data_IF_838835067909
#
_entry.id   IF_838835067909
#
_cell.length_a   1.000
_cell.length_b   1.000
_cell.length_c   1.000
_cell.angle_alpha   90.00
_cell.angle_beta   90.00
_cell.angle_gamma   90.00
#
_symmetry.space_group_name_H-M   'P 1'
#
loop_
_entity.id
_entity.type
_entity.pdbx_description
1 polymer ?
#
# COMPACT_ATOMS: atom_id res chain seq x y z
N UNK A 1 6.57 -17.56 -4.49
CA UNK A 1 7.18 -17.19 -3.17
C UNK A 1 6.90 -17.00 -1.64
N UNK A 2 7.98 -17.69 -0.50
CA UNK A 2 7.39 -17.55 0.78
C UNK A 2 7.78 -16.54 1.51
N UNK A 3 7.06 -16.13 2.42
CA UNK A 3 7.36 -15.00 3.34
C UNK A 3 9.03 -15.43 3.98
N UNK A 4 10.29 -14.83 4.68
CA UNK A 4 11.03 -14.87 5.05
C UNK A 4 10.84 -14.59 6.38
N UNK A 5 9.72 -14.17 6.91
CA UNK A 5 9.19 -14.08 8.65
C UNK A 5 8.08 -14.60 8.50
N UNK A 6 8.39 -15.83 9.61
CA UNK A 6 7.42 -17.49 9.71
C UNK A 6 5.68 -16.65 10.83
N UNK A 7 6.05 -15.61 11.29
CA UNK A 7 4.94 -15.18 11.88
C UNK A 7 3.40 -13.90 11.27
N UNK A 8 4.64 -13.58 9.97
CA UNK A 8 3.18 -12.89 9.29
C UNK A 8 2.15 -13.46 8.53
N UNK A 9 2.13 -15.07 8.38
CA UNK A 9 1.33 -16.12 8.16
C UNK A 9 -0.18 -16.03 9.39
N UNK A 10 0.35 -15.30 10.63
CA UNK A 10 -1.25 -15.30 11.52
C UNK A 10 -1.60 -14.09 11.56
N UNK A 11 -1.13 -13.25 10.96
CA UNK A 11 -1.61 -11.75 10.61
C UNK A 11 -3.02 -12.03 9.64
N UNK A 12 -3.88 -11.28 11.07
CA UNK A 12 -5.34 -11.25 10.41
C UNK A 12 -5.33 -10.16 9.70
N UNK A 13 -5.24 -10.46 7.85
CA UNK A 13 -4.88 -9.20 6.78
C UNK A 13 -6.41 -8.90 6.70
N UNK A 14 -6.69 -7.37 6.51
CA UNK A 14 -8.03 -7.18 6.05
C UNK A 14 -8.54 -7.21 4.58
N UNK A 15 -9.46 -8.22 4.48
CA UNK A 15 -10.00 -8.33 2.84
C UNK A 15 -10.75 -6.75 3.08
N UNK A 16 -10.61 -5.98 2.60
CA UNK A 16 -10.65 -4.68 2.04
C UNK A 16 -10.54 -4.33 0.64
N UNK A 17 -11.01 -4.76 -0.61
CA UNK A 17 -10.64 -4.44 -1.82
C UNK A 17 -11.03 -3.07 -2.07
N UNK A 18 -11.65 -2.34 -1.54
CA UNK A 18 -11.98 -0.71 -1.89
C UNK A 18 -10.63 0.31 -0.87
N UNK A 19 -9.98 -0.13 0.05
CA UNK A 19 -9.10 -0.19 0.50
C UNK A 19 -7.51 -0.25 -0.46
N UNK A 20 -7.49 -1.37 -1.11
CA UNK A 20 -6.32 -1.67 -1.87
C UNK A 20 -6.76 -0.82 -2.62
N UNK A 21 -7.70 -1.15 -3.32
CA UNK A 21 -7.72 -0.32 -4.58
C UNK A 21 -7.85 1.74 -4.49
N UNK A 22 -8.09 2.33 -3.57
CA UNK A 22 -7.93 3.98 -3.01
C UNK A 22 -6.83 3.45 -3.51
N UNK A 23 -5.65 3.00 -2.37
CA UNK A 23 -4.17 2.80 -2.30
C UNK A 23 -3.40 2.93 -3.82
N UNK A 24 -4.12 1.82 -4.83
CA UNK A 24 -3.53 1.55 -5.92
C UNK A 24 -3.84 3.28 -6.51
N UNK A 25 -5.22 3.72 -6.92
CA UNK A 25 -5.10 5.25 -7.23
C UNK A 25 -4.63 6.18 -6.83
N UNK A 26 -4.27 6.26 -5.60
CA UNK A 26 -3.88 7.26 -4.77
C UNK A 26 -4.96 8.22 -4.38
N UNK A 27 -5.91 7.55 -3.58
CA UNK A 27 -6.93 8.29 -3.13
C UNK A 27 -7.39 7.80 -1.54
N UNK A 28 -6.31 7.77 -1.13
CA UNK A 28 -5.87 7.59 0.58
C UNK A 28 -6.55 8.79 1.31
N UNK A 29 -6.53 9.84 1.29
CA UNK A 29 -6.90 10.84 1.68
C UNK A 29 -5.74 11.21 2.49
N UNK A 30 -4.39 10.65 2.03
CA UNK A 30 -2.72 11.31 2.75
C UNK A 30 -2.19 11.59 1.52
N UNK A 31 -2.00 12.99 1.52
CA UNK A 31 -1.64 13.48 0.26
C UNK A 31 0.11 13.48 -0.26
N UNK A 32 0.43 12.49 0.59
CA UNK A 32 1.96 11.78 0.36
C UNK A 32 1.86 10.87 0.10
N UNK A 33 1.16 9.80 0.05
CA UNK A 33 0.99 8.31 -0.08
C UNK A 33 -0.21 8.67 -1.99
N UNK A 34 -0.93 9.91 -1.60
CA UNK A 34 -1.58 10.20 -2.99
C UNK A 34 -0.54 10.09 -4.03
N UNK A 35 0.57 11.21 -3.68
CA UNK A 35 1.35 11.86 -4.74
C UNK A 35 2.23 10.55 -5.03
N UNK A 36 2.33 10.24 -4.10
CA UNK A 36 3.63 8.99 -4.59
C UNK A 36 2.87 7.50 -5.48
N UNK A 37 1.43 7.10 -5.40
CA UNK A 37 0.92 6.51 -5.57
C UNK A 37 0.37 6.69 -7.15
N UNK A 38 0.60 7.91 -7.08
CA UNK A 38 -0.23 8.89 -8.81
C UNK A 38 1.05 8.75 -9.69
N UNK A 39 2.47 9.45 -9.18
CA UNK A 39 3.71 9.31 -9.59
C UNK A 39 3.90 7.51 -10.15
N UNK A 40 3.87 6.93 -8.92
CA UNK A 40 4.12 5.66 -9.75
C UNK A 40 3.68 4.96 -11.25
N UNK A 41 2.03 5.06 -10.92
CA UNK A 41 0.92 5.07 -11.76
C UNK A 41 0.98 5.76 -13.03
N UNK A 42 1.66 7.19 -13.13
CA UNK A 42 2.35 8.08 -14.40
C UNK A 42 3.01 8.18 -15.13
N UNK A 43 4.84 7.58 -13.97
CA UNK A 43 5.93 7.39 -14.85
C UNK A 43 6.48 6.18 -14.28
N UNK A 44 5.29 5.01 -14.10
CA UNK A 44 6.56 3.69 -13.84
C UNK A 44 7.37 3.57 -13.28
N UNK A 45 7.98 4.90 -11.88
CA UNK A 45 9.22 5.43 -11.35
C UNK A 45 8.72 5.71 -9.68
N UNK A 46 8.98 5.17 -8.81
CA UNK A 46 8.55 6.15 -7.77
C UNK A 46 10.27 5.83 -6.91
N UNK A 47 10.34 7.32 -6.05
CA UNK A 47 11.40 7.13 -5.16
C UNK A 47 11.88 6.07 -4.03
N UNK A 48 12.53 6.17 -3.46
CA UNK A 48 12.90 4.54 -3.19
C UNK A 48 12.42 5.37 -1.38
N UNK A 49 12.58 6.37 -0.79
CA UNK A 49 11.82 6.26 0.52
C UNK A 49 10.25 6.44 0.15
N UNK A 50 9.58 6.77 -0.59
CA UNK A 50 8.44 6.94 -0.78
C UNK A 50 8.10 5.37 -1.37
N UNK A 51 8.48 4.44 -1.71
CA UNK A 51 8.23 3.17 -1.65
C UNK A 51 8.57 2.89 -0.21
N UNK A 52 9.03 3.06 1.06
CA UNK A 52 8.73 2.53 2.00
C UNK A 52 7.69 3.01 2.44
N UNK A 53 7.61 4.63 2.89
CA UNK A 53 6.19 5.17 3.21
C UNK A 53 5.04 4.10 2.99
N UNK A 54 5.08 4.21 1.26
CA UNK A 54 3.72 3.54 0.78
C UNK A 54 3.45 2.54 1.00
N UNK A 55 3.82 1.11 1.07
CA UNK A 55 4.26 0.29 1.59
C UNK A 55 3.81 -0.10 3.04
N UNK A 56 4.42 0.78 3.86
CA UNK A 56 4.49 0.90 5.12
C UNK A 56 2.50 1.11 5.74
N UNK A 57 2.38 2.01 4.90
CA UNK A 57 0.82 2.02 4.94
C UNK A 57 -0.04 1.61 4.64
N UNK A 58 0.38 0.74 3.48
CA UNK A 58 -0.76 -0.60 3.18
C UNK A 58 -0.52 -1.53 3.96
N UNK A 59 0.28 -2.10 5.01
CA UNK A 59 0.76 -2.64 5.32
C UNK A 59 0.29 -2.66 7.42
N UNK A 60 0.51 -1.00 7.81
CA UNK A 60 0.39 -1.19 8.83
C UNK A 60 -0.77 0.00 9.18
N UNK A 61 -1.52 1.06 8.31
CA UNK A 61 -3.00 1.52 7.63
C UNK A 61 -3.90 1.14 7.47
N UNK A 62 -3.59 0.26 6.38
CA UNK A 62 -4.68 -0.35 5.89
C UNK A 62 -4.69 -1.84 6.06
N UNK A 63 -3.95 -2.55 7.21
CA UNK A 63 -3.43 -3.44 7.57
C UNK A 63 -4.02 -4.85 5.86
N UNK A 64 -3.23 -4.73 5.13
CA UNK A 64 -3.54 -5.34 3.70
C UNK A 64 -2.41 -6.12 3.68
N UNK A 65 -2.62 -7.38 2.98
CA UNK A 65 -1.69 -8.15 2.48
C UNK A 65 -0.40 -7.58 1.83
N UNK A 66 0.99 -7.03 2.64
CA UNK A 66 2.15 -6.77 1.92
C UNK A 66 2.37 -7.55 0.17
N UNK A 67 1.86 -8.79 -0.06
CA UNK A 67 2.30 -9.69 -1.29
C UNK A 67 0.94 -8.85 -2.40
N UNK A 68 0.02 -8.60 -1.90
CA UNK A 68 -0.85 -7.71 -3.18
C UNK A 68 0.04 -5.98 -3.38
N UNK A 69 0.98 -5.70 -2.05
CA UNK A 69 1.35 -4.24 -2.55
C UNK A 69 2.60 -4.56 -3.39
N UNK A 70 2.97 -5.55 -3.29
CA UNK A 70 4.61 -6.12 -3.99
C UNK A 70 3.92 -5.97 -5.61
N UNK A 71 3.03 -7.47 -5.74
CA UNK A 71 2.63 -7.81 -7.27
C UNK A 71 1.71 -6.26 -7.64
N UNK A 72 1.35 -5.57 -7.33
CA UNK A 72 1.02 -4.17 -8.11
C UNK A 72 2.47 -3.64 -8.34
N UNK A 73 3.24 -2.67 -7.25
CA UNK A 73 5.07 -2.50 -7.54
C UNK A 73 5.46 -3.20 -8.95
N UNK A 74 5.11 -4.86 -9.07
CA UNK A 74 6.07 -5.21 -10.14
C UNK A 74 5.38 -4.91 -11.62
N UNK A 75 4.25 -4.87 -11.15
CA UNK A 75 3.18 -4.55 -12.88
C UNK A 75 3.40 -3.20 -13.42
N UNK A 76 3.78 -2.06 -11.80
CA UNK A 76 3.93 -0.50 -12.41
C UNK A 76 5.14 0.28 -12.83
N UNK A 77 6.01 -0.60 -11.94
CA UNK A 77 7.85 0.06 -12.10
C UNK A 77 8.26 -0.77 -13.48
N UNK A 78 8.93 0.08 -14.19
CA UNK A 78 9.70 0.38 -15.31
C UNK A 78 10.90 -0.71 -14.94
N UNK A 79 11.50 -0.15 -13.88
CA UNK A 79 12.70 -0.27 -13.62
C UNK A 79 13.28 -1.77 -12.80
N UNK A 80 12.24 -2.48 -12.61
CA UNK A 80 11.96 -3.97 -12.52
C UNK A 80 12.83 -4.48 -11.47
N UNK A 81 13.45 -3.80 -10.20
CA UNK A 81 14.63 -4.56 -9.71
C UNK A 81 13.61 -5.30 -8.01
N UNK A 82 13.49 -6.73 -9.00
CA UNK A 82 12.89 -7.46 -7.66
C UNK A 82 13.30 -7.71 -6.04
N UNK A 83 14.53 -7.33 -5.95
CA UNK A 83 15.42 -7.52 -4.93
C UNK A 83 15.52 -6.38 -4.08
N UNK A 84 15.50 -4.98 -4.59
CA UNK A 84 15.14 -3.69 -3.79
C UNK A 84 13.46 -3.66 -3.36
N UNK A 85 12.45 -4.47 -4.09
CA UNK A 85 11.14 -4.50 -3.91
C UNK A 85 11.00 -5.32 -3.08
N UNK A 86 11.21 -6.67 -2.95
CA UNK A 86 11.30 -7.49 -1.72
C UNK A 86 11.41 -7.27 -0.53
N UNK A 87 13.18 -6.77 -0.68
CA UNK A 87 13.39 -6.73 0.71
C UNK A 87 12.58 -5.35 1.35
N UNK A 88 12.30 -4.07 0.84
CA UNK A 88 11.27 -3.21 1.16
C UNK A 88 9.76 -3.33 1.83
N UNK A 89 9.62 -4.17 1.10
CA UNK A 89 7.85 -5.11 1.77
C UNK A 89 8.21 -5.98 2.72
N UNK A 90 9.32 -6.83 2.77
CA UNK A 90 9.50 -7.17 4.18
C UNK A 90 9.83 -6.84 5.55
N UNK A 91 10.48 -5.18 5.17
CA UNK A 91 10.39 -4.96 6.28
C UNK A 91 9.56 -3.94 7.32
N UNK A 92 8.55 -3.19 5.77
CA UNK A 92 7.35 -2.72 5.96
C UNK A 92 6.24 -3.41 6.85
N UNK A 93 6.47 -4.72 6.15
CA UNK A 93 5.77 -6.26 7.13
C UNK A 93 6.16 -6.49 8.42
N UNK A 94 7.48 -6.29 8.49
CA UNK A 94 7.76 -5.88 10.25
C UNK A 94 7.29 -4.96 11.34
N UNK A 95 6.92 -5.32 12.66
CA UNK A 95 6.26 -4.95 13.54
C UNK A 95 7.15 -3.81 14.06
N UNK A 96 7.91 -2.61 13.23
CA UNK A 96 8.24 -1.64 13.72
C UNK A 96 7.11 -1.19 14.93
N UNK A 97 7.15 -0.80 16.03
CA UNK A 97 6.64 -0.57 17.56
C UNK A 97 5.70 1.25 16.68
N UNK A 98 4.57 1.48 17.03
CA UNK A 98 3.75 1.66 17.08
C UNK A 98 3.18 2.32 15.99
N UNK A 99 2.13 1.53 15.40
CA UNK A 99 0.63 1.38 14.66
C UNK A 99 -0.41 2.46 15.21
N UNK A 100 -0.24 3.60 15.07
CA UNK A 100 -1.39 4.05 16.11
C UNK A 100 -2.30 4.02 15.23
N UNK A 101 -3.44 3.48 15.21
CA UNK A 101 -4.88 3.07 14.46
C UNK A 101 -5.50 4.83 14.26
N UNK A 102 -4.98 5.29 13.25
CA UNK A 102 -5.59 6.33 12.65
C UNK A 102 -6.99 5.77 12.27
N UNK A 103 -8.08 5.28 12.92
CA UNK A 103 -8.98 5.53 12.03
C UNK A 103 -10.14 6.54 11.31
N UNK A 104 -9.12 7.51 10.50
CA UNK A 104 -10.01 8.29 9.45
C UNK A 104 -10.80 7.44 8.91
N UNK A 105 -12.29 7.60 9.27
CA UNK A 105 -13.04 6.67 8.33
C UNK A 105 -12.56 7.35 6.94
N UNK A 106 -12.96 6.41 6.42
CA UNK A 106 -12.33 6.71 4.94
C UNK A 106 -13.65 6.73 4.79
N UNK A 107 -14.42 7.71 4.03
CA UNK A 107 -15.93 8.36 3.92
C UNK A 107 -15.57 7.45 2.15
N UNK A 108 -16.03 6.83 1.19
CA UNK A 108 -15.76 7.36 -0.15
C UNK A 108 -16.70 7.98 0.00
N UNK A 109 -16.06 8.85 -1.42
CA UNK A 109 -17.05 10.16 -1.91
C UNK A 109 -18.24 8.85 -2.85
N UNK A 110 -19.49 9.20 -1.65
CA UNK A 110 -20.43 8.88 -2.46
C UNK A 110 -21.51 9.10 -3.91
N UNK A 111 -20.00 9.33 -4.89
CA UNK A 111 -21.04 9.49 -6.29
C UNK A 111 -22.06 8.95 -6.16
N UNK A 112 -22.93 9.71 -5.68
CA UNK A 112 -24.21 8.93 -5.38
C UNK A 112 -25.55 9.72 -4.73
N UNK A 113 -25.39 11.01 -4.86
CA UNK A 113 -26.29 11.67 -5.06
C UNK A 113 -26.94 11.96 -6.40
N UNK A 114 -28.27 11.32 -7.23
CA UNK A 114 -28.67 11.56 -8.23
C UNK A 114 -29.49 12.72 -8.09
N UNK A 115 -29.92 14.18 -8.74
CA UNK A 115 -30.60 13.83 -9.72
C UNK A 115 -30.64 15.15 -10.18
N UNK A 116 -30.73 15.50 -11.62
CA UNK A 116 -31.03 16.72 -12.64
C UNK A 116 -29.72 17.30 -12.51
#
# INVERSE_FOLDING_TARGET
HQPFIRWTKRVAWQENPHYFQAWQKGETGSPMVDAAMRQLNATGWMHNRLRMSTASFLVKDLLIDWRLGERYFMSQLIDGDLAANNGGWQWAASPGTAAAPYFRIFNPPTQGARID
#
